data_IF_858008009170
#
_entry.id   IF_858008009170
#
_cell.length_a   1.000
_cell.length_b   1.000
_cell.length_c   1.000
_cell.angle_alpha   90.00
_cell.angle_beta   90.00
_cell.angle_gamma   90.00
#
_symmetry.space_group_name_H-M   'P 1'
#
loop_
_entity.id
_entity.type
_entity.pdbx_description
1 polymer ?
#
# COMPACT_ATOMS: atom_id res chain seq x y z
N UNK A 1 -11.98 5.00 -0.34
CA UNK A 1 -11.68 5.48 -1.50
C UNK A 1 -12.55 5.31 -2.32
N UNK A 2 -13.07 6.02 -3.46
CA UNK A 2 -14.08 5.97 -4.10
C UNK A 2 -13.78 6.86 -5.56
N UNK A 3 -14.17 5.99 -6.45
CA UNK A 3 -13.68 6.32 -8.02
C UNK A 3 -14.63 6.39 -8.76
N UNK A 4 -15.35 7.17 -9.53
CA UNK A 4 -16.23 6.93 -10.73
C UNK A 4 -15.32 5.29 -11.96
N UNK A 5 -16.51 4.77 -12.19
CA UNK A 5 -16.52 3.83 -13.50
C UNK A 5 -17.31 3.99 -14.98
N UNK A 6 -16.21 3.85 -15.82
CA UNK A 6 -16.72 4.14 -17.23
C UNK A 6 -18.52 3.98 -17.62
N UNK A 7 -19.47 2.90 -16.54
CA UNK A 7 -20.58 3.21 -16.54
C UNK A 7 -20.99 4.24 -16.08
N UNK A 8 -21.83 4.92 -16.65
CA UNK A 8 -22.68 6.23 -16.30
C UNK A 8 -23.12 5.93 -14.59
N UNK A 9 -23.04 7.39 -13.49
CA UNK A 9 -22.93 6.92 -11.99
C UNK A 9 -23.29 5.60 -11.23
N UNK A 10 -22.39 5.15 -11.75
CA UNK A 10 -21.69 4.02 -10.86
C UNK A 10 -20.14 4.16 -10.14
N UNK A 11 -19.90 3.98 -9.21
CA UNK A 11 -18.92 4.39 -8.50
C UNK A 11 -18.28 3.24 -7.97
N UNK A 12 -16.67 2.92 -7.91
CA UNK A 12 -15.90 1.91 -7.13
C UNK A 12 -15.81 2.68 -5.77
N UNK A 13 -16.44 1.44 -5.01
CA UNK A 13 -16.26 2.15 -3.20
C UNK A 13 -15.16 1.12 -2.84
N UNK A 14 -13.82 1.13 -2.19
CA UNK A 14 -13.24 0.29 -1.67
C UNK A 14 -12.97 0.99 0.20
N UNK A 15 -13.25 -0.11 1.08
CA UNK A 15 -12.28 0.08 2.62
C UNK A 15 -10.94 -1.22 2.68
N UNK A 16 -10.46 -0.67 3.32
CA UNK A 16 -9.15 -1.38 3.42
C UNK A 16 -8.44 -1.29 4.69
N UNK A 17 -7.84 -2.53 5.33
CA UNK A 17 -7.47 -2.51 6.65
C UNK A 17 -6.25 -2.92 6.24
N UNK A 18 -5.05 -3.08 7.19
CA UNK A 18 -4.05 -3.74 6.85
C UNK A 18 -4.37 -4.79 8.83
N UNK A 19 -4.78 -4.64 9.23
CA UNK A 19 -5.47 -5.90 10.34
C UNK A 19 -6.13 -7.21 9.54
N UNK A 20 -5.47 -8.27 9.83
CA UNK A 20 -6.35 -9.08 9.39
C UNK A 20 -8.09 -9.40 10.34
N UNK A 21 -8.75 -10.18 9.37
CA UNK A 21 -9.90 -10.26 9.91
C UNK A 21 -10.74 -8.89 10.72
N UNK A 22 -10.38 -8.22 10.41
CA UNK A 22 -10.83 -6.55 10.53
C UNK A 22 -12.58 -6.53 9.96
N UNK A 23 -13.31 -5.83 10.84
CA UNK A 23 -15.01 -6.14 9.94
C UNK A 23 -14.64 -5.08 8.95
N UNK A 24 -14.85 -5.43 7.33
CA UNK A 24 -14.64 -4.25 6.63
C UNK A 24 -16.00 -3.92 6.38
N UNK A 25 -17.08 -5.08 6.74
CA UNK A 25 -18.22 -4.74 6.26
C UNK A 25 -18.90 -3.43 6.98
N UNK A 26 -18.67 -3.79 8.27
CA UNK A 26 -18.51 -2.63 9.65
C UNK A 26 -18.39 -1.60 9.35
N UNK A 27 -17.08 -0.99 8.65
CA UNK A 27 -16.43 -0.04 8.28
C UNK A 27 -16.92 0.55 6.97
N UNK A 28 -17.66 -0.45 6.27
CA UNK A 28 -18.54 0.35 5.21
C UNK A 28 -19.55 0.68 5.24
N UNK A 29 -20.45 0.18 6.38
CA UNK A 29 -21.59 0.78 6.54
C UNK A 29 -21.50 1.83 7.51
N UNK A 30 -20.43 1.59 8.47
CA UNK A 30 -19.94 3.14 8.76
C UNK A 30 -19.88 4.05 7.90
N UNK A 31 -18.87 4.24 7.02
CA UNK A 31 -18.29 5.08 6.26
C UNK A 31 -19.64 5.53 5.61
N UNK A 32 -20.76 4.39 5.03
CA UNK A 32 -21.90 4.87 4.27
C UNK A 32 -23.03 5.28 5.12
N UNK A 33 -23.06 5.44 5.93
CA UNK A 33 -24.23 5.41 6.53
C UNK A 33 -23.60 6.35 8.04
N UNK A 34 -22.49 7.28 8.04
CA UNK A 34 -22.85 7.51 9.05
C UNK A 34 -21.46 8.95 8.69
N UNK A 35 -21.51 9.94 9.40
CA UNK A 35 -20.61 11.08 8.41
C UNK A 35 -20.53 11.39 7.81
N UNK A 36 -19.34 12.64 7.54
CA UNK A 36 -19.55 13.27 6.18
C UNK A 36 -20.00 13.23 4.94
N UNK A 37 -19.67 11.66 4.72
CA UNK A 37 -20.14 10.98 3.49
C UNK A 37 -21.15 10.12 3.15
N UNK A 38 -22.00 10.63 4.43
CA UNK A 38 -23.26 9.58 4.14
C UNK A 38 -24.49 9.87 3.54
N UNK A 39 -24.34 11.05 3.04
CA UNK A 39 -25.26 11.89 2.05
C UNK A 39 -25.25 10.95 0.69
N UNK A 40 -24.28 10.98 0.59
CA UNK A 40 -23.79 10.45 -0.45
C UNK A 40 -24.26 8.99 -0.79
N UNK A 41 -24.65 8.54 -0.07
CA UNK A 41 -24.93 7.16 -0.20
C UNK A 41 -26.57 6.74 0.01
N UNK A 42 -27.47 8.09 0.16
CA UNK A 42 -28.66 7.77 0.68
C UNK A 42 -29.27 7.01 -0.27
N UNK A 43 -28.66 6.98 -1.96
CA UNK A 43 -30.09 6.62 -2.94
C UNK A 43 -29.32 5.46 -3.37
N UNK A 44 -27.89 4.89 -2.99
CA UNK A 44 -26.84 4.41 -3.46
C UNK A 44 -27.01 2.48 -3.22
N UNK A 45 -27.02 2.34 -4.68
CA UNK A 45 -27.26 0.61 -4.55
C UNK A 45 -26.13 0.03 -4.96
N UNK A 46 -25.95 -1.17 -3.97
CA UNK A 46 -24.80 -1.75 -4.23
C UNK A 46 -25.40 -3.30 -5.11
N UNK A 47 -24.68 -3.05 -5.95
CA UNK A 47 -23.91 -4.03 -7.40
C UNK A 47 -23.64 -4.74 -7.43
N UNK A 48 -22.46 -4.91 -6.64
CA UNK A 48 -21.72 -6.08 -6.59
C UNK A 48 -20.42 -5.57 -4.87
N UNK A 49 -20.31 -7.02 -4.37
CA UNK A 49 -19.50 -6.98 -3.66
C UNK A 49 -18.17 -8.02 -3.77
N UNK A 50 -17.16 -7.20 -3.61
CA UNK A 50 -16.09 -8.01 -3.55
C UNK A 50 -14.89 -8.28 -2.53
N UNK A 51 -14.25 -9.16 -1.70
CA UNK A 51 -13.77 -9.33 -0.43
C UNK A 51 -11.95 -10.11 -1.15
N UNK A 52 -11.14 -8.89 -1.20
CA UNK A 52 -9.97 -9.86 -1.21
C UNK A 52 -8.70 -9.40 -0.43
N UNK A 53 -7.77 -10.46 -0.34
CA UNK A 53 -6.48 -9.60 0.11
C UNK A 53 -4.88 -9.68 -0.97
N UNK A 54 -4.39 -8.73 -0.38
CA UNK A 54 -3.17 -8.59 -1.25
C UNK A 54 -1.95 -8.46 -0.33
N UNK A 55 -1.00 -9.08 -0.35
CA UNK A 55 0.64 -9.36 0.32
C UNK A 55 1.23 -8.30 0.24
N UNK A 56 1.26 -6.95 1.10
CA UNK A 56 1.40 -5.47 1.64
C UNK A 56 2.49 -5.56 2.50
N UNK A 57 2.76 -6.59 3.11
CA UNK A 57 3.41 -6.84 4.18
C UNK A 57 5.13 -7.04 3.76
N UNK A 58 5.37 -7.78 2.34
CA UNK A 58 6.48 -8.32 2.41
C UNK A 58 6.37 -8.43 0.66
N UNK A 59 7.20 -8.51 0.39
CA UNK A 59 7.45 -8.67 -1.42
C UNK A 59 8.25 -10.10 -1.94
N UNK A 60 7.70 -10.82 -2.47
CA UNK A 60 8.41 -11.65 -2.87
C UNK A 60 9.82 -11.42 -4.13
N UNK A 61 11.08 -11.74 -3.83
CA UNK A 61 12.05 -11.86 -3.82
C UNK A 61 12.39 -12.27 -5.99
N UNK A 62 11.69 -13.67 -5.44
CA UNK A 62 11.87 -14.43 -6.72
C UNK A 62 10.34 -14.55 -7.49
N UNK A 63 9.36 -14.01 -7.84
CA UNK A 63 8.14 -14.54 -8.80
C UNK A 63 7.90 -15.77 -9.19
N UNK A 64 8.88 -16.76 -9.55
CA UNK A 64 8.74 -17.31 -10.42
C UNK A 64 9.16 -19.12 -10.06
N UNK A 65 8.56 -20.10 -10.29
CA UNK A 65 8.61 -21.31 -9.14
C UNK A 65 8.00 -21.92 -9.92
N UNK A 66 8.70 -23.18 -10.61
CA UNK A 66 7.63 -24.22 -10.92
C UNK A 66 6.66 -23.80 -12.36
N UNK A 67 7.51 -23.34 -13.04
CA UNK A 67 6.77 -22.72 -14.70
C UNK A 67 5.62 -22.02 -13.87
N UNK A 68 5.26 -21.86 -13.11
CA UNK A 68 4.34 -20.53 -12.18
C UNK A 68 5.18 -19.38 -11.95
N UNK A 69 4.61 -18.10 -12.79
CA UNK A 69 5.11 -16.89 -12.62
C UNK A 69 4.31 -16.22 -11.75
N UNK A 70 4.42 -15.46 -10.23
CA UNK A 70 3.41 -14.90 -9.71
C UNK A 70 4.21 -13.29 -10.10
N UNK A 71 2.52 -12.26 -10.53
CA UNK A 71 1.87 -10.98 -11.09
C UNK A 71 1.65 -10.29 -9.91
N UNK A 72 1.87 -8.66 -10.02
CA UNK A 72 1.05 -8.09 -9.33
C UNK A 72 0.83 -8.20 -7.57
N UNK A 73 0.07 -7.88 -7.28
CA UNK A 73 -0.26 -8.31 -5.43
C UNK A 73 -0.66 -9.31 -5.06
N UNK A 74 -0.33 -10.57 -6.15
CA UNK A 74 0.66 -11.66 -5.72
C UNK A 74 2.02 -11.74 -5.33
N UNK A 75 2.63 -10.98 -6.03
CA UNK A 75 3.89 -10.48 -5.62
C UNK A 75 4.40 -9.79 -4.44
N UNK A 76 3.71 -8.64 -4.45
CA UNK A 76 3.53 -7.67 -3.82
C UNK A 76 2.58 -6.43 -3.98
N UNK A 77 1.72 -6.05 -3.32
CA UNK A 77 1.07 -5.14 -3.27
C UNK A 77 1.53 -3.93 -2.63
N UNK A 78 2.46 -3.02 -3.61
CA UNK A 78 2.86 -2.13 -3.53
C UNK A 78 2.14 -0.38 -3.56
N UNK A 79 1.08 -0.94 -4.23
CA UNK A 79 0.31 0.39 -4.21
C UNK A 79 -1.37 0.24 -3.92
N UNK A 80 -2.10 1.49 -3.46
CA UNK A 80 -3.53 1.32 -3.55
C UNK A 80 -3.79 1.18 -4.63
N UNK A 81 -3.31 1.63 -5.55
CA UNK A 81 -4.02 1.86 -7.16
C UNK A 81 -3.27 0.67 -7.93
N UNK A 82 -4.30 0.29 -8.85
CA UNK A 82 -3.98 -0.25 -9.61
C UNK A 82 -3.02 -0.55 -10.97
N UNK A 83 -2.49 0.73 -10.47
CA UNK A 83 -0.96 1.13 -11.89
C UNK A 83 -0.06 0.35 -11.87
N UNK A 84 0.38 -0.58 -10.61
CA UNK A 84 1.32 -0.94 -10.64
C UNK A 84 1.01 -2.52 -11.13
N UNK A 85 -0.19 -3.04 -10.83
CA UNK A 85 -0.71 -4.46 -10.85
C UNK A 85 -0.85 -4.06 -12.95
N UNK A 86 -1.16 -3.11 -13.19
CA UNK A 86 -1.23 -3.28 -14.54
C UNK A 86 0.23 -3.17 -15.33
N UNK A 87 1.09 -2.44 -14.75
CA UNK A 87 2.39 -2.48 -15.60
C UNK A 87 2.88 -3.93 -15.27
N UNK A 88 2.36 -4.32 -14.25
CA UNK A 88 3.02 -5.46 -13.85
C UNK A 88 3.01 -6.48 -14.33
N UNK A 89 1.60 -6.34 -14.68
CA UNK A 89 0.70 -7.61 -15.43
C UNK A 89 1.02 -7.35 -17.34
N UNK A 90 1.19 -6.38 -17.67
CA UNK A 90 1.75 -6.21 -19.13
C UNK A 90 2.84 -6.70 -19.20
N UNK A 91 3.86 -6.47 -18.17
CA UNK A 91 5.47 -6.74 -18.42
C UNK A 91 5.56 -8.34 -18.41
N UNK A 92 4.97 -8.68 -17.61
CA UNK A 92 4.62 -10.25 -17.36
C UNK A 92 4.37 -11.24 -18.26
N UNK A 93 2.92 -10.65 -18.98
CA UNK A 93 2.58 -10.89 -20.57
C UNK A 93 3.09 -10.98 -21.56
N UNK A 94 3.90 -10.07 -21.67
CA UNK A 94 5.15 -9.92 -22.67
C UNK A 94 6.00 -10.47 -22.82
N UNK A 95 6.42 -11.25 -21.32
CA UNK A 95 7.54 -12.09 -21.34
C UNK A 95 7.29 -13.37 -21.61
N UNK A 96 5.63 -13.57 -20.97
CA UNK A 96 5.41 -14.94 -21.38
C UNK A 96 4.67 -15.23 -22.74
N UNK A 97 4.85 -13.86 -23.22
CA UNK A 97 4.05 -14.24 -25.05
C UNK A 97 5.32 -14.42 -26.04
N UNK A 98 6.79 -13.75 -25.85
CA UNK A 98 7.89 -14.13 -26.22
C UNK A 98 8.19 -15.57 -25.78
N UNK A 99 8.33 -16.15 -24.65
CA UNK A 99 8.87 -17.37 -24.22
C UNK A 99 7.99 -18.13 -25.00
N UNK A 100 6.53 -18.25 -25.17
CA UNK A 100 5.47 -18.98 -26.05
C UNK A 100 5.83 -19.33 -27.47
N UNK A 101 6.20 -18.14 -27.90
CA UNK A 101 6.67 -17.95 -29.17
C UNK A 101 7.78 -18.65 -29.73
N UNK A 102 8.97 -18.39 -28.37
CA UNK A 102 10.32 -19.13 -28.68
C UNK A 102 10.37 -20.41 -28.31
N UNK A 103 9.47 -21.00 -27.98
CA UNK A 103 9.25 -22.51 -27.30
C UNK A 103 9.83 -22.36 -25.73
N UNK A 104 10.05 -21.68 -25.57
CA UNK A 104 10.95 -21.52 -24.18
C UNK A 104 10.02 -21.45 -22.84
N UNK A 105 9.15 -22.14 -22.36
CA UNK A 105 8.45 -22.23 -21.09
C UNK A 105 9.26 -22.72 -19.95
N UNK A 106 10.43 -21.62 -20.03
CA UNK A 106 11.30 -21.85 -18.73
C UNK A 106 11.69 -20.94 -18.14
N UNK A 107 11.94 -20.63 -17.04
CA UNK A 107 12.54 -19.16 -16.27
C UNK A 107 13.45 -18.32 -17.08
N UNK A 108 13.92 -19.14 -18.05
CA UNK A 108 15.31 -18.03 -19.08
C UNK A 108 14.28 -17.69 -19.52
N UNK A 109 13.17 -18.59 -20.29
CA UNK A 109 12.27 -17.30 -21.18
C UNK A 109 11.52 -16.32 -20.78
N UNK A 110 10.90 -16.70 -19.80
CA UNK A 110 10.44 -15.12 -18.45
C UNK A 110 11.39 -14.03 -18.14
N UNK A 111 12.99 -14.33 -18.19
CA UNK A 111 14.13 -13.82 -17.60
C UNK A 111 13.76 -12.02 -17.59
N UNK A 112 13.52 -11.63 -19.56
CA UNK A 112 12.95 -10.08 -18.92
C UNK A 112 12.27 -9.82 -18.12
N UNK A 113 11.10 -10.11 -17.91
CA UNK A 113 10.22 -9.97 -16.36
C UNK A 113 11.02 -10.07 -15.33
N UNK A 114 11.31 -10.95 -15.01
CA UNK A 114 12.25 -11.34 -13.32
C UNK A 114 13.46 -10.73 -13.42
N UNK A 115 14.12 -9.51 -14.52
CA UNK A 115 15.22 -8.24 -14.45
C UNK A 115 14.00 -7.35 -14.25
N UNK A 116 12.92 -7.17 -14.99
CA UNK A 116 12.38 -5.84 -14.83
C UNK A 116 11.83 -5.69 -13.11
N UNK A 117 11.28 -7.29 -12.89
CA UNK A 117 10.98 -6.80 -11.21
C UNK A 117 12.12 -6.81 -10.01
N UNK A 118 13.06 -7.21 -10.56
CA UNK A 118 14.93 -6.49 -9.67
C UNK A 118 14.85 -5.09 -9.55
N UNK A 119 15.25 -4.93 -11.40
CA UNK A 119 15.73 -3.14 -11.52
C UNK A 119 14.85 -2.63 -11.30
N UNK A 120 13.55 -2.77 -11.40
CA UNK A 120 12.81 -1.50 -11.33
C UNK A 120 11.78 -1.36 -10.30
N UNK A 121 11.87 -2.42 -9.28
CA UNK A 121 11.19 -3.17 -8.70
C UNK A 121 11.60 -3.28 -6.96
N UNK A 122 12.70 -4.24 -6.94
CA UNK A 122 13.10 -4.33 -6.13
C UNK A 122 14.27 -3.71 -5.76
N UNK A 123 15.07 -2.98 -6.68
CA UNK A 123 16.07 -2.22 -6.07
C UNK A 123 16.21 -0.67 -6.14
N UNK A 124 14.92 -0.56 -6.57
CA UNK A 124 14.30 0.76 -6.36
C UNK A 124 13.61 1.70 -5.64
N UNK A 125 12.72 0.24 -4.53
CA UNK A 125 12.26 0.45 -3.75
C UNK A 125 12.85 0.62 -2.27
N UNK A 126 12.68 1.31 -1.05
CA UNK A 126 13.61 0.52 0.10
C UNK A 126 12.08 0.18 0.37
N UNK A 127 11.74 -1.06 0.46
CA UNK A 127 10.97 -1.60 1.08
C UNK A 127 10.98 -1.64 2.81
N UNK A 128 12.13 -1.13 3.40
CA UNK A 128 11.85 -0.79 4.94
C UNK A 128 11.47 0.38 5.20
N UNK A 129 11.86 1.39 4.50
CA UNK A 129 11.14 2.62 4.73
C UNK A 129 9.86 2.60 4.54
N UNK A 130 9.41 1.85 3.38
CA UNK A 130 7.75 1.74 3.01
C UNK A 130 7.10 1.36 3.65
N UNK A 131 7.80 0.17 4.38
CA UNK A 131 6.85 -0.56 5.86
C UNK A 131 7.08 0.43 6.68
N UNK A 132 7.73 0.43 7.69
CA UNK A 132 7.76 1.93 8.20
C UNK A 132 6.99 3.02 8.30
N UNK A 133 6.71 3.21 6.86
CA UNK A 133 5.61 4.58 6.67
C UNK A 133 4.65 3.99 7.21
N UNK A 134 4.01 2.76 6.18
CA UNK A 134 3.19 2.53 6.06
C UNK A 134 2.03 1.55 7.59
N UNK A 135 2.84 1.91 8.80
CA UNK A 135 2.87 1.38 9.90
C UNK A 135 2.81 2.99 10.54
N UNK A 136 3.39 3.91 10.23
CA UNK A 136 3.17 4.86 11.12
C UNK A 136 1.76 5.48 11.45
N UNK A 137 0.43 5.58 10.62
CA UNK A 137 -0.39 5.92 11.26
C UNK A 137 -1.40 4.85 12.01
N UNK A 138 -0.77 3.58 12.56
CA UNK A 138 -0.90 2.59 13.29
C UNK A 138 -0.31 3.09 14.71
N UNK A 139 0.44 3.96 14.88
CA UNK A 139 1.20 4.37 16.11
C UNK A 139 0.47 5.59 16.45
N UNK A 140 -0.69 6.44 15.76
CA UNK A 140 -0.94 7.93 16.20
C UNK A 140 -2.07 7.46 16.23
N UNK A 141 -2.62 8.73 17.47
CA UNK A 141 -3.95 8.77 17.47
C UNK A 141 -4.73 9.16 16.09
N UNK A 142 -6.11 9.01 15.82
CA UNK A 142 -6.43 10.07 14.87
C UNK A 142 -6.19 12.01 15.20
N UNK A 143 -6.35 11.76 16.69
CA UNK A 143 -5.97 13.66 16.64
C UNK A 143 -4.18 13.87 16.61
N UNK A 144 -3.43 12.86 16.85
CA UNK A 144 -2.26 13.21 16.35
C UNK A 144 -1.68 12.92 15.28
N UNK A 145 -2.83 12.66 14.34
CA UNK A 145 -2.84 12.69 12.61
C UNK A 145 -3.00 13.61 12.55
N UNK A 146 -4.07 14.29 12.56
CA UNK A 146 -4.77 15.53 12.69
C UNK A 146 -3.98 16.38 12.98
N UNK A 147 -3.45 16.63 14.00
CA UNK A 147 -2.09 17.51 14.83
C UNK A 147 -1.44 17.37 13.53
N UNK A 148 -0.56 16.86 13.34
CA UNK A 148 0.85 16.24 12.14
C UNK A 148 0.24 17.01 11.05
N UNK A 149 -0.45 16.96 10.11
CA UNK A 149 -1.14 16.80 9.03
C UNK A 149 -1.72 18.33 8.99
N UNK A 150 -2.08 19.05 10.32
CA UNK A 150 -2.23 20.60 9.79
C UNK A 150 -1.17 21.56 10.11
N UNK A 151 0.08 21.01 10.56
CA UNK A 151 1.50 21.62 10.21
C UNK A 151 1.95 21.63 8.85
N UNK A 152 1.45 20.73 8.50
CA UNK A 152 1.79 20.32 7.09
C UNK A 152 1.35 21.78 6.08
N UNK A 153 1.98 22.85 5.98
CA UNK A 153 1.50 24.18 4.74
C UNK A 153 2.02 24.11 3.48
N UNK A 154 2.57 22.99 3.29
CA UNK A 154 3.38 22.78 1.74
C UNK A 154 2.20 21.92 0.84
N UNK A 155 1.85 22.82 -0.34
CA UNK A 155 1.07 21.59 -0.92
C UNK A 155 2.17 20.55 -1.49
N UNK A 156 1.47 19.25 -1.22
CA UNK A 156 1.96 18.02 -1.56
C UNK A 156 1.40 18.13 -3.44
N UNK A 157 2.39 17.91 -4.21
CA UNK A 157 2.01 17.72 -5.53
C UNK A 157 0.69 15.93 -5.90
N UNK A 158 0.04 16.27 -7.08
CA UNK A 158 -1.11 15.89 -6.76
C UNK A 158 -0.71 14.47 -7.87
N UNK A 159 0.75 14.43 -8.14
CA UNK A 159 1.25 13.46 -8.81
C UNK A 159 1.42 12.24 -7.86
N UNK A 160 0.45 11.13 -8.19
CA UNK A 160 1.40 9.85 -7.67
C UNK A 160 2.47 9.34 -8.12
N UNK A 161 3.20 9.67 -7.91
CA UNK A 161 4.98 8.64 -8.42
C UNK A 161 5.42 8.19 -6.93
N UNK A 162 5.42 6.89 -7.05
CA UNK A 162 5.34 6.04 -5.83
C UNK A 162 7.07 6.20 -5.65
N UNK A 163 7.72 6.51 -6.60
CA UNK A 163 9.53 6.72 -5.70
C UNK A 163 9.40 7.76 -5.65
N UNK A 164 9.19 9.20 -5.85
CA UNK A 164 8.93 10.68 -5.26
C UNK A 164 8.18 10.68 -4.50
N UNK A 165 7.21 10.66 -4.56
CA UNK A 165 6.17 10.47 -3.36
C UNK A 165 6.67 10.61 -1.84
N UNK A 166 7.02 9.19 -1.82
CA UNK A 166 7.48 9.40 -0.33
C UNK A 166 8.67 9.96 -0.13
N UNK A 167 9.57 10.30 -0.67
CA UNK A 167 10.78 11.50 -0.22
C UNK A 167 10.31 12.62 -0.18
N UNK A 168 8.67 13.44 -1.31
CA UNK A 168 8.60 14.58 -0.77
C UNK A 168 7.43 14.51 0.76
N UNK A 169 6.64 13.35 1.19
CA UNK A 169 5.97 12.88 2.03
C UNK A 169 7.22 13.81 3.05
N UNK A 170 8.23 12.30 3.29
CA UNK A 170 9.57 12.30 3.97
C UNK A 170 9.97 13.89 4.22
N UNK A 171 10.20 14.49 3.02
CA UNK A 171 10.70 15.86 3.27
C UNK A 171 9.90 16.97 4.21
N UNK A 172 8.82 16.95 3.68
CA UNK A 172 7.63 17.67 4.32
C UNK A 172 7.27 17.51 5.99
N UNK A 173 7.32 15.89 6.26
CA UNK A 173 7.54 15.53 7.63
C UNK A 173 8.67 16.02 8.28
N UNK A 174 9.76 16.34 7.95
CA UNK A 174 10.82 16.97 8.51
C UNK A 174 10.85 18.19 8.50
N UNK A 175 10.34 18.91 7.91
CA UNK A 175 9.74 20.40 7.94
C UNK A 175 9.15 20.57 9.01
N UNK A 176 8.28 19.86 9.72
CA UNK A 176 7.89 19.99 10.55
C UNK A 176 8.20 19.62 11.89
N UNK A 177 9.18 19.40 11.90
CA UNK A 177 9.30 17.84 13.14
C UNK A 177 10.19 19.13 13.97
N UNK A 178 10.36 20.09 13.84
CA UNK A 178 10.59 20.72 15.09
C UNK A 178 9.77 21.81 15.81
N UNK A 179 8.44 21.82 14.88
CA UNK A 179 6.90 22.49 15.48
C UNK A 179 6.26 21.48 16.42
N UNK A 180 6.48 20.00 15.65
CA UNK A 180 5.89 18.87 16.42
C UNK A 180 6.92 18.47 17.91
N UNK A 181 7.63 18.92 17.76
CA UNK A 181 8.98 18.32 18.34
C UNK A 181 8.68 19.70 20.40
N UNK A 182 8.21 20.88 19.63
CA UNK A 182 7.96 22.18 20.48
C UNK A 182 6.86 22.25 21.08
N UNK A 183 6.02 21.46 20.44
CA UNK A 183 4.02 21.42 20.59
C UNK A 183 3.87 20.35 21.49
N UNK A 184 4.04 19.03 20.73
CA UNK A 184 3.39 17.81 21.37
C UNK A 184 4.85 17.04 21.24
N UNK A 185 5.82 17.30 22.76
CA UNK A 185 6.92 15.75 22.42
C UNK A 185 6.98 14.93 22.57
N UNK A 186 5.66 14.03 22.64
CA UNK A 186 5.09 12.58 23.00
C UNK A 186 5.00 12.18 21.69
N UNK A 187 4.28 13.34 20.76
CA UNK A 187 4.45 13.04 19.20
C UNK A 187 4.97 13.13 18.71
N UNK A 188 6.56 13.76 18.76
CA UNK A 188 7.88 13.99 17.87
C UNK A 188 8.62 13.10 18.58
N UNK A 189 8.36 11.98 19.64
CA UNK A 189 9.47 11.02 20.28
C UNK A 189 8.91 9.66 19.65
N UNK A 190 7.34 9.54 19.49
CA UNK A 190 6.47 8.78 18.68
C UNK A 190 7.29 8.34 16.69
N UNK A 191 7.20 9.51 16.41
CA UNK A 191 7.80 10.01 14.96
C UNK A 191 9.17 9.86 14.84
N UNK A 192 9.84 10.33 15.81
CA UNK A 192 11.59 10.37 15.65
C UNK A 192 11.89 8.54 16.02
N UNK A 193 11.53 7.89 17.49
CA UNK A 193 11.48 6.50 17.44
C UNK A 193 11.12 5.24 16.10
N UNK A 194 10.90 5.87 15.46
CA UNK A 194 10.25 4.96 14.44
C UNK A 194 11.31 4.91 13.39
N UNK A 195 12.08 5.82 13.31
CA UNK A 195 13.59 5.99 12.28
C UNK A 195 14.44 4.58 12.86
N UNK A 196 14.59 4.36 13.91
CA UNK A 196 15.43 3.70 14.74
C UNK A 196 15.05 2.36 15.07
N UNK A 197 13.42 2.02 15.11
CA UNK A 197 13.23 0.84 14.91
C UNK A 197 13.42 -0.11 14.01
N UNK A 198 13.69 -1.71 14.91
CA UNK A 198 14.07 -2.59 13.54
C UNK A 198 12.84 -3.09 13.31
N UNK A 199 13.21 -3.55 11.97
CA UNK A 199 11.67 -3.71 11.21
C UNK A 199 11.26 -4.97 12.08
N UNK A 200 11.72 -5.75 12.25
CA UNK A 200 11.22 -7.26 13.01
C UNK A 200 10.41 -6.73 14.37
N UNK A 201 10.76 -5.02 15.03
CA UNK A 201 9.51 -5.02 16.12
C UNK A 201 8.68 -4.31 15.12
N UNK A 202 8.58 -3.33 14.10
CA UNK A 202 7.41 -2.76 13.67
C UNK A 202 6.60 -4.20 13.49
N UNK A 203 6.86 -5.31 12.86
CA UNK A 203 6.01 -6.57 12.95
C UNK A 203 5.86 -6.98 13.63
N UNK A 204 6.37 -6.94 14.85
CA UNK A 204 5.97 -7.77 16.34
C UNK A 204 4.50 -6.62 16.40
N UNK A 205 4.74 -5.01 16.34
CA UNK A 205 3.87 -4.31 16.69
C UNK A 205 3.02 -4.30 15.84
N UNK A 206 2.55 -5.20 15.00
CA UNK A 206 1.70 -4.94 13.46
C UNK A 206 0.82 -6.53 14.40
N UNK A 207 1.68 -7.30 14.47
CA UNK A 207 0.97 -9.07 15.35
C UNK A 207 0.00 -8.61 16.51
N UNK A 208 0.71 -7.64 17.53
CA UNK A 208 0.21 -7.42 18.46
C UNK A 208 -1.44 -6.80 18.66
N UNK A 209 -1.54 -5.67 17.35
CA UNK A 209 -2.16 -5.23 17.20
C UNK A 209 -3.30 -6.15 15.83
N UNK A 210 -2.98 -7.43 15.75
CA UNK A 210 -3.87 -8.12 15.44
C UNK A 210 -3.49 -8.90 13.54
N UNK A 211 -2.48 -8.64 13.60
CA UNK A 211 -1.97 -8.99 12.26
C UNK A 211 -0.62 -10.09 12.85
N UNK A 212 -1.91 -11.55 11.87
CA UNK A 212 -0.96 -12.74 12.09
C UNK A 212 -0.29 -12.97 11.25
N UNK A 213 0.60 -12.65 11.58
CA UNK A 213 2.29 -13.20 10.37
C UNK A 213 2.20 -14.81 10.49
N UNK A 214 2.09 -15.36 9.39
CA UNK A 214 1.81 -16.64 9.50
C UNK A 214 3.27 -17.35 9.40
N UNK A 215 4.03 -18.06 10.67
CA UNK A 215 5.53 -18.30 10.61
C UNK A 215 5.75 -19.32 9.62
N UNK A 216 6.51 -18.53 9.06
CA UNK A 216 7.50 -18.85 7.90
C UNK A 216 7.82 -20.58 8.53
N UNK A 217 7.63 -21.65 8.11
CA UNK A 217 7.91 -23.54 7.89
C UNK A 217 8.99 -23.34 7.03
#
# INVERSE_FOLDING_TARGET
>A
WMTPRTTKDTYFVMTTSLTPGADLAGAFARFSKKGFFASWFEKAEIQRTLTSAGNALSHIVDPYKDQVLLVSDAVWCQEAEMTGAVISGWKAASAVSFALADGKISREGVSSYLRWWKEEVLDKYDYRSMMRNAVLPLRLTPDEIDFVLSLVKKSLPSILDPYETPKLVGGALAEIMPAVAKQRPAVHQKLAGMRNVPLAAVFDGCIRAGFPMQARG
#
